data_IF_130934998278
#
_entry.id   IF_130934998278
#
_cell.length_a   1.000
_cell.length_b   1.000
_cell.length_c   1.000
_cell.angle_alpha   90.00
_cell.angle_beta   90.00
_cell.angle_gamma   90.00
#
_symmetry.space_group_name_H-M   'P 1'
#
loop_
_entity.id
_entity.type
_entity.pdbx_description
1 polymer ?
#
# COMPACT_ATOMS: atom_id res chain seq x y z
N UNK A 1 -29.02 17.51 9.36
CA UNK A 1 -27.51 17.25 8.40
C UNK A 1 -28.24 16.00 7.59
N UNK A 2 -27.85 14.32 7.89
CA UNK A 2 -28.03 13.19 7.21
C UNK A 2 -29.16 13.24 6.02
N UNK A 3 -29.71 13.74 6.20
CA UNK A 3 -31.04 13.77 5.38
C UNK A 3 -30.75 14.82 4.28
N UNK A 4 -30.27 15.92 4.50
CA UNK A 4 -29.80 16.92 3.28
C UNK A 4 -28.70 16.31 2.57
N UNK A 5 -27.92 16.21 2.92
CA UNK A 5 -26.96 15.05 1.93
C UNK A 5 -27.60 13.94 1.44
N UNK A 6 -28.96 13.29 1.99
CA UNK A 6 -29.06 12.26 1.02
C UNK A 6 -30.06 12.64 -0.05
N UNK A 7 -30.92 14.24 0.21
CA UNK A 7 -31.80 15.04 -0.60
C UNK A 7 -30.95 15.49 -1.71
N UNK A 8 -29.57 15.82 -1.76
CA UNK A 8 -28.31 16.57 -2.64
C UNK A 8 -28.48 15.52 -3.68
N UNK A 9 -27.73 16.12 -4.70
CA UNK A 9 -27.84 15.97 -6.34
C UNK A 9 -26.31 15.15 -6.14
N UNK A 10 -25.50 15.13 -5.50
CA UNK A 10 -24.13 14.61 -4.79
C UNK A 10 -23.78 13.03 -5.54
N UNK A 11 -22.93 12.22 -5.95
CA UNK A 11 -22.62 11.30 -6.22
C UNK A 11 -22.75 10.26 -4.56
N UNK A 12 -23.17 8.57 -4.95
CA UNK A 12 -23.84 8.64 -3.66
C UNK A 12 -21.99 8.28 -3.09
N UNK A 13 -21.08 7.90 -3.69
CA UNK A 13 -20.01 7.85 -2.90
C UNK A 13 -19.48 9.03 -2.26
N UNK A 14 -20.30 10.16 -2.46
CA UNK A 14 -19.66 11.38 -1.90
C UNK A 14 -20.75 11.53 -0.46
N UNK A 15 -21.64 11.11 -0.63
CA UNK A 15 -22.96 11.31 0.39
C UNK A 15 -22.22 9.92 1.13
N UNK A 16 -22.15 8.63 1.30
CA UNK A 16 -21.96 7.88 1.91
C UNK A 16 -20.27 8.44 2.59
N UNK A 17 -19.37 9.01 2.40
CA UNK A 17 -18.37 9.52 2.61
C UNK A 17 -18.31 10.72 3.68
N UNK A 18 -19.77 11.53 3.23
CA UNK A 18 -20.02 12.73 4.17
C UNK A 18 -20.72 12.79 5.18
N UNK A 19 -21.49 11.25 5.18
CA UNK A 19 -22.44 10.71 6.35
C UNK A 19 -21.68 10.09 7.36
N UNK A 20 -20.65 9.77 7.34
CA UNK A 20 -19.43 8.54 7.78
C UNK A 20 -18.96 9.96 8.46
N UNK A 21 -18.60 11.31 7.93
CA UNK A 21 -17.67 12.08 8.73
C UNK A 21 -18.74 12.40 10.18
N UNK A 22 -19.87 13.07 9.92
CA UNK A 22 -21.17 13.45 10.34
C UNK A 22 -21.39 12.32 11.52
N UNK A 23 -21.22 11.01 11.08
CA UNK A 23 -21.80 10.12 11.86
C UNK A 23 -20.86 10.41 13.22
N UNK A 24 -19.27 9.99 12.92
CA UNK A 24 -18.19 10.08 13.53
C UNK A 24 -18.44 11.54 14.35
N UNK A 25 -18.37 12.47 14.17
CA UNK A 25 -18.80 13.54 14.57
C UNK A 25 -20.01 13.25 15.83
N UNK A 26 -21.25 13.44 15.42
CA UNK A 26 -22.04 13.23 16.30
C UNK A 26 -21.88 12.33 17.19
N UNK A 27 -21.12 11.47 17.04
CA UNK A 27 -20.83 9.72 18.14
C UNK A 27 -19.83 10.33 19.19
N UNK A 28 -19.13 11.16 18.83
CA UNK A 28 -17.70 11.70 19.24
C UNK A 28 -18.40 12.85 20.71
N UNK A 29 -19.56 13.70 20.15
CA UNK A 29 -19.97 14.41 20.63
C UNK A 29 -21.05 14.10 22.00
N UNK A 30 -21.68 12.74 21.31
CA UNK A 30 -23.00 12.26 22.08
C UNK A 30 -22.07 11.54 23.22
N UNK A 31 -21.10 11.18 23.26
CA UNK A 31 -19.60 10.57 23.98
C UNK A 31 -19.67 11.52 25.19
N UNK A 32 -19.30 12.89 24.89
CA UNK A 32 -18.63 14.15 26.00
C UNK A 32 -19.62 14.73 26.41
N UNK A 33 -21.28 14.89 26.28
CA UNK A 33 -22.51 15.14 26.49
C UNK A 33 -23.52 14.40 27.18
N UNK A 34 -22.86 12.98 26.94
CA UNK A 34 -23.49 11.93 27.82
C UNK A 34 -24.83 11.44 26.91
N UNK A 35 -24.99 12.07 25.26
CA UNK A 35 -26.28 12.50 24.98
C UNK A 35 -25.61 10.87 23.78
N UNK A 36 -27.39 10.20 23.27
CA UNK A 36 -27.73 9.64 21.86
C UNK A 36 -27.03 10.43 21.10
N UNK A 37 -26.34 9.86 19.77
CA UNK A 37 -25.52 10.70 18.81
C UNK A 37 -26.72 11.30 18.06
N UNK A 38 -28.14 11.08 17.79
CA UNK A 38 -29.43 11.60 17.28
C UNK A 38 -30.13 12.52 18.09
N UNK A 39 -29.62 13.15 19.22
CA UNK A 39 -29.89 14.21 19.76
C UNK A 39 -29.00 15.11 20.25
N UNK A 40 -27.79 15.12 19.49
CA UNK A 40 -26.66 15.84 20.03
C UNK A 40 -26.97 17.20 18.64
N UNK A 41 -26.87 18.07 19.80
CA UNK A 41 -27.17 19.38 18.62
C UNK A 41 -25.26 19.82 18.92
N UNK A 42 -24.95 19.63 17.32
CA UNK A 42 -23.64 20.22 17.10
C UNK A 42 -23.67 21.86 17.37
N UNK A 43 -23.02 22.05 18.51
CA UNK A 43 -23.21 23.37 19.07
C UNK A 43 -22.41 24.58 18.87
N UNK A 44 -21.53 24.46 17.81
CA UNK A 44 -20.74 25.16 16.98
C UNK A 44 -21.57 25.70 15.78
N UNK A 45 -21.97 27.27 16.11
CA UNK A 45 -22.75 28.24 15.09
C UNK A 45 -22.27 27.84 13.83
N UNK A 46 -22.96 27.15 12.92
CA UNK A 46 -22.39 26.63 11.48
C UNK A 46 -22.92 25.77 11.09
N UNK A 47 -23.93 24.97 11.27
CA UNK A 47 -24.56 23.84 10.43
C UNK A 47 -24.78 23.66 9.16
N UNK A 48 -24.89 24.95 8.37
CA UNK A 48 -24.07 25.12 7.11
C UNK A 48 -22.76 24.86 6.99
N UNK A 49 -22.31 25.81 7.81
CA UNK A 49 -20.42 25.50 7.36
C UNK A 49 -20.13 24.58 7.18
N UNK A 50 -20.11 24.01 8.75
CA UNK A 50 -19.96 22.30 8.76
C UNK A 50 -20.22 21.57 7.96
N UNK A 51 -21.08 22.05 6.81
CA UNK A 51 -21.84 20.96 5.67
C UNK A 51 -21.06 21.18 4.96
N UNK A 52 -20.56 22.66 4.47
CA UNK A 52 -19.84 23.60 3.46
C UNK A 52 -18.20 22.59 3.65
N UNK A 53 -17.93 22.69 4.72
CA UNK A 53 -16.34 22.20 4.99
C UNK A 53 -16.33 20.90 4.61
N UNK A 54 -17.17 19.79 4.98
CA UNK A 54 -17.11 18.42 5.00
C UNK A 54 -17.70 17.86 3.94
N UNK A 55 -18.08 18.54 3.45
CA UNK A 55 -18.79 17.90 1.49
C UNK A 55 -17.81 18.75 0.54
N UNK A 56 -17.58 19.95 0.95
CA UNK A 56 -16.37 20.45 0.17
C UNK A 56 -14.76 20.05 0.25
N UNK A 57 -14.58 18.85 1.29
CA UNK A 57 -13.50 18.34 1.67
C UNK A 57 -13.95 17.33 0.53
N UNK A 58 -15.07 16.26 1.15
CA UNK A 58 -14.98 15.41 0.15
C UNK A 58 -15.31 15.36 -1.28
N UNK A 59 -15.82 16.30 -1.79
CA UNK A 59 -16.15 16.60 -3.01
C UNK A 59 -14.84 17.15 -3.84
N UNK A 60 -14.36 17.66 -3.46
CA UNK A 60 -12.59 18.32 -3.47
C UNK A 60 -11.78 17.28 -3.69
N UNK A 61 -11.61 16.12 -3.25
CA UNK A 61 -10.73 15.07 -2.98
C UNK A 61 -11.10 14.27 -4.28
N UNK A 62 -12.34 14.10 -4.57
CA UNK A 62 -12.98 13.63 -5.54
C UNK A 62 -12.68 14.14 -7.36
N UNK A 63 -12.82 15.53 -7.22
CA UNK A 63 -12.14 15.97 -8.22
C UNK A 63 -11.24 16.58 -8.39
N UNK A 64 -9.76 16.33 -7.72
CA UNK A 64 -8.45 16.21 -7.72
C UNK A 64 -8.56 14.45 -7.81
N UNK A 65 -9.18 13.63 -8.22
CA UNK A 65 -9.11 12.11 -8.26
C UNK A 65 -8.23 11.51 -7.55
N UNK A 66 -8.02 11.92 -6.32
CA UNK A 66 -7.38 11.13 -4.72
C UNK A 66 -8.30 9.90 -4.82
N UNK A 67 -7.04 8.93 -4.69
CA UNK A 67 -8.20 7.54 -4.54
C UNK A 67 -8.21 7.36 -2.84
N UNK A 68 -7.13 7.35 -2.58
CA UNK A 68 -6.57 7.37 -1.09
C UNK A 68 -6.10 8.09 -0.24
N UNK A 69 -6.24 8.63 0.83
CA UNK A 69 -5.72 9.84 1.59
C UNK A 69 -4.84 9.48 2.57
N UNK A 70 -3.80 10.06 2.98
CA UNK A 70 -2.64 9.70 4.04
C UNK A 70 -2.43 10.85 4.70
N UNK A 71 -2.43 10.30 6.48
CA UNK A 71 -2.40 11.53 7.41
C UNK A 71 -0.87 11.57 8.13
N UNK A 72 -0.09 12.38 7.95
CA UNK A 72 0.70 12.00 9.59
C UNK A 72 0.24 12.19 10.74
N UNK A 73 0.77 12.23 11.93
CA UNK A 73 0.28 12.45 13.36
C UNK A 73 0.21 14.05 13.43
N UNK A 74 -1.17 13.99 14.29
CA UNK A 74 -2.08 14.96 14.24
C UNK A 74 -1.38 15.84 15.73
N UNK A 75 -1.26 17.54 15.60
CA UNK A 75 -0.40 17.87 16.76
C UNK A 75 -1.55 17.99 18.06
N UNK A 76 -0.58 17.74 19.14
CA UNK A 76 -1.54 17.57 20.53
C UNK A 76 -1.32 18.96 20.82
N UNK A 77 -2.06 20.22 20.94
CA UNK A 77 -2.01 21.35 21.87
C UNK A 77 -2.37 20.88 22.89
N UNK A 78 -1.43 22.08 24.04
CA UNK A 78 -1.64 21.58 25.38
C UNK A 78 -2.34 23.41 25.98
N UNK A 79 -3.07 23.50 26.66
CA UNK A 79 -3.53 24.42 27.51
C UNK A 79 -5.03 24.21 27.28
N UNK A 80 -6.06 26.17 27.17
CA UNK A 80 -7.39 25.83 27.01
C UNK A 80 -7.19 27.38 26.02
N UNK A 81 -8.84 27.38 25.59
CA UNK A 81 -9.25 28.09 24.78
C UNK A 81 -10.82 28.08 25.37
N UNK A 82 -11.04 29.43 25.52
CA UNK A 82 -12.56 30.00 26.31
C UNK A 82 -13.13 29.17 27.02
N UNK A 83 -12.45 28.72 28.07
CA UNK A 83 -12.91 27.64 29.48
C UNK A 83 -12.76 26.18 28.75
N UNK A 84 -12.36 25.62 27.47
CA UNK A 84 -12.19 24.35 27.00
C UNK A 84 -11.14 24.01 26.91
N UNK A 85 -10.37 22.33 27.54
CA UNK A 85 -9.19 22.12 27.37
C UNK A 85 -8.79 21.92 25.89
N UNK A 86 -7.91 22.01 25.48
CA UNK A 86 -6.72 21.39 24.31
C UNK A 86 -6.33 20.51 24.47
N UNK A 87 -6.75 19.22 23.27
CA UNK A 87 -7.25 19.71 22.44
C UNK A 87 -8.82 19.51 22.97
N UNK A 88 -10.23 19.99 22.03
CA UNK A 88 -11.17 19.88 22.44
C UNK A 88 -11.38 18.51 22.91
N UNK A 89 -12.75 17.96 24.17
CA UNK A 89 -13.29 16.88 24.43
C UNK A 89 -13.45 15.74 23.40
N UNK A 90 -14.51 16.46 22.06
CA UNK A 90 -14.74 15.90 20.66
C UNK A 90 -13.64 15.23 19.86
N UNK A 91 -12.58 16.14 19.83
CA UNK A 91 -11.33 16.11 19.15
C UNK A 91 -10.98 14.32 19.56
N UNK A 92 -10.94 14.29 21.05
CA UNK A 92 -10.04 13.49 21.88
C UNK A 92 -10.67 12.29 21.35
N UNK A 93 -12.11 11.99 21.82
CA UNK A 93 -13.38 11.33 21.54
C UNK A 93 -13.41 10.59 19.86
N UNK A 94 -13.01 11.76 18.98
CA UNK A 94 -13.14 11.42 16.97
C UNK A 94 -11.89 10.35 17.27
N UNK A 95 -10.68 11.52 17.67
CA UNK A 95 -9.21 10.58 17.41
C UNK A 95 -9.06 9.25 17.80
N UNK A 96 -9.65 9.22 19.24
CA UNK A 96 -9.74 7.73 20.16
C UNK A 96 -10.37 6.52 19.47
N UNK A 97 -11.55 6.92 18.66
CA UNK A 97 -11.87 5.81 17.46
C UNK A 97 -11.54 5.24 16.12
N UNK A 98 -10.53 5.98 16.19
CA UNK A 98 -9.73 5.99 14.95
C UNK A 98 -8.17 4.98 14.87
N UNK A 99 -7.96 5.39 16.71
CA UNK A 99 -6.58 5.02 17.29
C UNK A 99 -5.49 5.62 16.41
N UNK A 100 -5.86 7.13 16.24
CA UNK A 100 -5.00 8.12 15.04
C UNK A 100 -3.80 8.48 16.11
N UNK A 101 -2.61 8.40 15.36
CA UNK A 101 -1.29 8.59 16.12
C UNK A 101 -1.01 10.33 16.34
N UNK A 102 -0.57 10.53 17.40
CA UNK A 102 -0.61 11.83 17.92
C UNK A 102 1.09 12.38 18.18
N UNK A 103 0.95 13.53 17.97
CA UNK A 103 2.65 14.33 18.38
C UNK A 103 2.92 15.29 19.03
N UNK A 104 3.36 15.39 20.02
CA UNK A 104 3.59 16.34 20.85
C UNK A 104 4.18 17.70 19.61
N UNK A 105 3.61 18.90 19.94
CA UNK A 105 3.72 20.48 19.00
C UNK A 105 4.11 21.23 20.56
N UNK A 106 5.08 21.95 20.26
CA UNK A 106 5.19 23.77 20.95
C UNK A 106 4.19 24.56 20.67
N UNK A 107 4.14 25.30 21.16
CA UNK A 107 3.55 26.91 20.78
C UNK A 107 2.25 26.66 22.06
N UNK A 108 2.09 28.14 21.84
CA UNK A 108 0.92 29.08 22.44
C UNK A 108 -0.48 28.24 22.12
N UNK A 109 -1.24 28.78 23.30
CA UNK A 109 -2.48 28.58 23.08
C UNK A 109 -3.30 28.58 21.95
N UNK A 110 -4.28 27.78 21.31
CA UNK A 110 -4.88 27.67 20.27
C UNK A 110 -5.10 26.39 19.50
N UNK A 111 -6.12 25.91 19.32
CA UNK A 111 -7.09 24.73 18.69
C UNK A 111 -6.18 24.43 17.08
N UNK A 112 -5.22 23.70 16.96
CA UNK A 112 -4.25 23.61 15.71
C UNK A 112 -5.15 22.66 14.82
N UNK A 113 -6.38 21.18 15.90
CA UNK A 113 -7.40 20.40 15.07
C UNK A 113 -8.56 20.71 15.76
N UNK A 114 -9.53 21.13 14.43
CA UNK A 114 -11.30 21.38 15.15
C UNK A 114 -11.07 20.00 15.11
N UNK A 115 -12.93 20.16 15.73
CA UNK A 115 -13.32 18.57 15.39
C UNK A 115 -13.90 18.20 14.25
N UNK A 116 -13.86 19.15 13.37
CA UNK A 116 -14.58 19.18 11.98
C UNK A 116 -13.14 18.38 11.25
N UNK A 117 -11.89 19.18 11.44
CA UNK A 117 -10.41 18.76 10.56
C UNK A 117 -10.32 17.51 11.44
N UNK A 118 -10.67 16.91 12.28
CA UNK A 118 -10.50 15.72 13.09
C UNK A 118 -11.08 14.70 12.57
N UNK A 119 -12.51 14.84 12.26
CA UNK A 119 -13.76 13.87 11.65
C UNK A 119 -13.20 13.94 10.41
N UNK A 120 -13.06 14.69 9.41
CA UNK A 120 -12.87 14.60 8.12
C UNK A 120 -11.50 13.81 7.82
N UNK A 121 -10.49 13.84 8.46
CA UNK A 121 -8.70 12.91 8.46
C UNK A 121 -9.43 11.87 8.89
N UNK A 122 -10.07 11.57 10.72
CA UNK A 122 -10.24 10.57 10.94
C UNK A 122 -11.49 9.14 10.13
N UNK A 123 -12.05 10.24 9.37
CA UNK A 123 -12.95 9.48 8.60
C UNK A 123 -12.57 8.45 7.37
N UNK A 124 -11.12 9.12 6.69
CA UNK A 124 -11.13 9.39 5.50
C UNK A 124 -9.66 9.08 4.82
N UNK A 125 -8.80 9.16 6.04
CA UNK A 125 -7.14 8.83 5.62
C UNK A 125 -6.87 7.92 6.52
N UNK A 126 -5.99 7.72 6.18
CA UNK A 126 -4.83 6.54 6.50
C UNK A 126 -3.75 7.56 7.84
N UNK A 127 -3.47 6.85 8.68
CA UNK A 127 -2.58 7.47 9.40
C UNK A 127 -1.25 6.84 8.92
N UNK A 128 -0.51 6.39 8.02
CA UNK A 128 0.61 6.30 8.02
C UNK A 128 1.39 7.24 6.76
N UNK A 129 2.98 7.49 6.40
CA UNK A 129 3.51 8.01 5.51
C UNK A 129 3.80 7.14 4.21
N UNK A 130 3.08 7.24 2.61
CA UNK A 130 3.40 6.18 2.16
C UNK A 130 4.09 6.73 1.29
N UNK A 131 4.96 5.82 0.47
CA UNK A 131 5.94 5.89 -1.02
C UNK A 131 5.17 6.72 -1.89
N UNK A 132 5.64 7.87 -2.28
CA UNK A 132 4.70 9.03 -2.98
C UNK A 132 5.73 9.20 -4.28
N UNK A 133 5.41 9.12 -5.62
CA UNK A 133 6.38 10.28 -6.42
C UNK A 133 4.94 11.54 -6.66
N UNK A 134 5.56 12.46 -5.74
CA UNK A 134 5.05 13.95 -5.53
C UNK A 134 4.66 14.33 -7.05
N UNK A 135 3.58 14.51 -7.04
CA UNK A 135 2.84 15.28 -8.25
C UNK A 135 2.78 16.69 -8.14
N UNK A 136 2.05 17.21 -7.65
CA UNK A 136 2.23 18.50 -6.84
C UNK A 136 1.64 18.78 -4.96
N UNK A 137 2.19 20.03 -4.36
CA UNK A 137 1.89 20.23 -3.19
C UNK A 137 1.09 21.76 -3.23
N UNK A 138 0.18 21.70 -2.79
CA UNK A 138 -0.68 22.72 -2.12
C UNK A 138 -0.80 23.03 -0.66
N UNK A 139 -0.95 24.01 -0.31
CA UNK A 139 -1.36 25.13 0.89
C UNK A 139 -2.09 25.66 0.93
N UNK A 140 -2.84 25.53 2.47
CA UNK A 140 -4.15 26.31 2.80
C UNK A 140 -3.68 27.03 4.65
N UNK A 141 -3.85 28.24 4.05
CA UNK A 141 -3.81 29.11 5.21
C UNK A 141 -4.89 29.20 6.22
N UNK A 142 -4.87 28.89 7.24
CA UNK A 142 -5.95 29.74 8.23
C UNK A 142 -6.19 31.20 8.27
N UNK A 143 -6.94 31.40 9.03
CA UNK A 143 -7.57 33.33 9.15
C UNK A 143 -6.65 33.60 10.52
N UNK A 144 -6.18 32.72 11.45
CA UNK A 144 -5.22 32.89 12.29
C UNK A 144 -3.74 33.60 11.98
N UNK A 145 -3.03 34.18 12.55
CA UNK A 145 -1.08 34.45 12.41
C UNK A 145 -0.65 34.37 13.72
N UNK A 146 -0.19 32.90 14.21
CA UNK A 146 0.83 33.01 15.32
C UNK A 146 1.80 33.70 14.79
N UNK A 147 2.54 34.40 16.02
CA UNK A 147 3.64 34.61 15.76
C UNK A 147 5.09 33.77 15.74
N UNK A 148 4.45 32.37 16.32
CA UNK A 148 5.43 31.51 16.54
C UNK A 148 5.87 30.18 15.65
N UNK A 149 4.84 30.33 14.78
CA UNK A 149 4.29 29.04 13.56
C UNK A 149 3.91 29.74 12.42
N UNK A 150 4.03 29.04 11.36
CA UNK A 150 3.28 29.08 10.21
C UNK A 150 1.42 28.52 10.41
N UNK A 151 0.30 29.22 10.35
CA UNK A 151 -0.42 28.51 10.48
C UNK A 151 -1.54 27.81 8.94
N UNK A 152 -0.86 26.50 8.67
CA UNK A 152 -1.01 26.36 7.23
C UNK A 152 -1.08 24.57 7.41
N UNK A 153 -1.90 24.10 6.55
CA UNK A 153 -2.40 22.98 6.30
C UNK A 153 -1.44 22.29 4.38
N UNK A 154 -0.71 21.84 4.86
CA UNK A 154 -0.31 21.60 3.64
C UNK A 154 -0.47 20.09 3.04
N UNK A 155 -0.14 19.99 1.73
CA UNK A 155 -1.17 18.73 1.29
C UNK A 155 -0.38 18.39 -0.28
N UNK A 156 0.14 17.15 0.12
CA UNK A 156 0.80 16.30 -1.19
C UNK A 156 0.50 15.61 -1.74
N UNK A 157 0.01 15.72 -3.29
CA UNK A 157 -0.47 14.72 -4.37
C UNK A 157 0.22 14.05 -5.21
N UNK A 158 0.19 13.38 -5.08
CA UNK A 158 1.27 12.13 -6.44
C UNK A 158 0.16 10.77 -6.33
N UNK A 159 1.52 10.21 -7.18
CA UNK A 159 1.18 8.78 -7.57
C UNK A 159 1.94 7.75 -6.31
N UNK A 160 1.30 6.84 -6.01
CA UNK A 160 1.65 5.65 -4.72
C UNK A 160 3.09 5.25 -5.81
N UNK A 161 4.18 5.46 -4.94
CA UNK A 161 5.44 4.52 -5.79
C UNK A 161 5.10 3.19 -5.32
N UNK A 162 4.68 2.50 -6.45
CA UNK A 162 4.83 0.66 -6.35
C UNK A 162 6.10 0.54 -6.74
N UNK A 163 6.73 1.57 -7.45
CA UNK A 163 8.35 1.46 -7.43
C UNK A 163 8.90 1.03 -6.65
N UNK A 164 9.00 -0.62 -7.21
CA UNK A 164 10.63 -1.87 -6.73
C UNK A 164 10.22 -2.11 -5.07
N UNK A 165 9.57 -3.87 -5.87
CA UNK A 165 9.51 -4.49 -4.43
C UNK A 165 8.54 -4.84 -3.92
N UNK A 166 7.28 -5.70 -4.01
CA UNK A 166 6.68 -5.96 -2.86
C UNK A 166 7.36 -6.10 -1.94
N UNK A 167 7.46 -5.59 -0.95
CA UNK A 167 8.30 -5.57 0.46
C UNK A 167 8.53 -7.37 0.75
N UNK A 168 9.96 -7.64 0.86
CA UNK A 168 9.37 -8.92 0.82
C UNK A 168 10.72 -9.08 2.28
N UNK A 169 9.83 -9.82 3.51
CA UNK A 169 10.67 -10.36 4.77
C UNK A 169 11.12 -11.67 4.40
N UNK A 170 12.33 -11.84 4.44
CA UNK A 170 12.79 -12.87 5.04
C UNK A 170 12.98 -12.97 6.58
N UNK A 171 12.09 -14.25 6.57
CA UNK A 171 12.27 -14.65 8.43
C UNK A 171 12.52 -16.04 8.38
N UNK A 172 13.43 -15.87 9.33
CA UNK A 172 14.16 -17.41 9.67
C UNK A 172 14.12 -17.60 11.25
N UNK A 173 14.25 -19.11 11.55
CA UNK A 173 15.02 -19.39 12.98
C UNK A 173 15.69 -21.00 12.78
N UNK A 174 15.89 -21.26 13.82
CA UNK A 174 17.29 -22.51 13.81
C UNK A 174 16.51 -23.77 14.87
N UNK A 175 16.40 -24.07 14.56
CA UNK A 175 15.50 -25.47 15.12
C UNK A 175 16.64 -26.38 15.38
N UNK A 176 17.01 -26.98 16.26
CA UNK A 176 17.83 -28.84 16.78
C UNK A 176 16.85 -29.27 17.73
N UNK A 177 15.75 -28.98 17.93
CA UNK A 177 15.17 -29.79 18.90
C UNK A 177 13.50 -30.27 18.42
N UNK A 178 13.52 -30.60 17.00
CA UNK A 178 12.34 -30.74 16.39
C UNK A 178 12.27 -31.68 15.46
N UNK A 179 11.53 -32.86 15.41
CA UNK A 179 11.67 -33.92 14.62
C UNK A 179 11.14 -33.30 13.20
N UNK A 180 11.72 -33.48 12.00
CA UNK A 180 11.39 -33.79 10.71
C UNK A 180 10.20 -33.95 10.09
N UNK A 181 9.46 -34.27 10.51
CA UNK A 181 7.66 -34.53 10.67
C UNK A 181 6.99 -33.31 11.16
N UNK A 182 7.37 -32.87 12.33
CA UNK A 182 6.88 -31.72 12.47
C UNK A 182 7.11 -30.52 11.47
N UNK A 183 8.46 -30.47 11.68
CA UNK A 183 8.95 -29.07 10.56
C UNK A 183 8.10 -29.29 8.96
N UNK A 184 7.98 -30.42 8.63
CA UNK A 184 7.21 -31.12 7.71
C UNK A 184 5.75 -30.23 7.74
N UNK A 185 5.50 -30.68 8.75
CA UNK A 185 3.17 -29.88 9.01
C UNK A 185 3.50 -28.43 9.11
N UNK A 186 4.63 -27.92 9.54
CA UNK A 186 4.73 -26.52 9.54
C UNK A 186 4.89 -25.80 8.40
N UNK A 187 6.03 -26.06 7.44
CA UNK A 187 6.15 -25.99 5.89
C UNK A 187 4.57 -26.12 5.36
N UNK A 188 3.86 -26.79 5.31
CA UNK A 188 2.28 -26.78 4.63
C UNK A 188 1.35 -25.82 5.09
N UNK A 189 1.08 -25.27 6.48
CA UNK A 189 0.83 -24.79 6.87
C UNK A 189 1.22 -22.93 6.90
N UNK A 190 2.59 -23.00 6.47
CA UNK A 190 2.92 -22.01 5.85
C UNK A 190 2.28 -21.76 4.30
N UNK A 191 2.95 -22.61 3.91
CA UNK A 191 2.19 -22.66 2.48
C UNK A 191 0.80 -22.13 2.22
N UNK A 192 -0.28 -22.82 3.31
CA UNK A 192 -1.15 -22.40 3.07
C UNK A 192 -1.86 -21.25 3.47
N UNK A 193 -1.03 -20.50 4.55
CA UNK A 193 -0.84 -18.71 4.86
C UNK A 193 -0.83 -18.57 3.54
N UNK A 194 -0.03 -18.54 2.49
CA UNK A 194 0.33 -17.80 1.27
C UNK A 194 1.48 -17.25 1.16
N UNK A 195 2.32 -17.69 1.85
CA UNK A 195 3.95 -17.01 1.91
C UNK A 195 4.19 -17.48 0.37
N UNK A 196 5.60 -16.77 0.24
CA UNK A 196 5.68 -16.76 -1.14
C UNK A 196 6.61 -18.14 -1.26
N UNK A 197 7.33 -18.12 -0.14
CA UNK A 197 8.23 -19.80 -0.24
C UNK A 197 8.22 -20.32 1.21
N UNK A 198 9.05 -21.43 1.79
CA UNK A 198 9.71 -21.93 2.45
C UNK A 198 9.63 -23.00 2.81
N UNK A 199 11.25 -22.76 3.07
CA UNK A 199 12.27 -24.07 3.25
C UNK A 199 13.32 -24.69 4.24
N UNK A 200 13.72 -25.28 4.54
CA UNK A 200 14.58 -25.53 5.37
C UNK A 200 15.74 -26.40 5.39
N UNK A 201 17.14 -25.63 5.67
CA UNK A 201 18.35 -25.65 5.40
C UNK A 201 18.92 -26.53 6.84
N UNK A 202 19.39 -27.39 6.08
CA UNK A 202 20.40 -28.82 7.42
C UNK A 202 21.72 -27.67 7.86
N UNK A 203 21.58 -27.45 9.15
CA UNK A 203 23.08 -26.73 9.80
C UNK A 203 23.24 -27.56 10.98
N UNK A 204 24.81 -27.78 11.47
CA UNK A 204 25.37 -27.89 12.40
C UNK A 204 24.93 -27.12 13.87
N UNK A 205 24.60 -27.05 14.80
CA UNK A 205 24.06 -26.24 15.76
C UNK A 205 25.18 -26.71 17.10
N UNK A 206 25.26 -25.44 17.83
CA UNK A 206 26.06 -25.81 19.40
C UNK A 206 26.46 -27.54 19.37
N UNK A 207 26.84 -27.95 20.92
CA UNK A 207 27.22 -29.20 21.20
C UNK A 207 27.03 -30.44 20.38
N UNK A 208 27.44 -30.20 18.92
CA UNK A 208 27.26 -30.77 17.56
C UNK A 208 26.12 -31.55 17.26
N UNK A 209 24.81 -30.74 18.04
CA UNK A 209 23.57 -30.93 17.24
C UNK A 209 23.07 -30.67 15.91
N UNK A 210 22.75 -31.60 14.77
CA UNK A 210 21.74 -31.68 13.83
C UNK A 210 20.62 -30.64 14.32
N UNK A 211 20.67 -29.35 12.98
CA UNK A 211 19.40 -29.08 13.15
C UNK A 211 19.11 -28.53 11.46
N UNK A 212 17.63 -27.63 11.54
CA UNK A 212 17.68 -26.93 10.68
C UNK A 212 17.48 -25.09 10.23
N UNK A 213 17.72 -24.57 9.43
CA UNK A 213 16.92 -23.07 9.88
C UNK A 213 15.84 -23.22 8.93
N UNK A 214 14.55 -22.77 10.03
CA UNK A 214 13.47 -22.76 8.70
C UNK A 214 13.42 -21.37 8.76
N UNK A 215 13.72 -20.92 6.49
CA UNK A 215 13.28 -19.63 6.19
C UNK A 215 12.12 -19.54 5.59
N UNK A 216 11.44 -18.34 5.63
CA UNK A 216 10.13 -18.25 5.21
C UNK A 216 10.18 -17.04 4.34
N UNK A 217 9.62 -17.00 3.40
CA UNK A 217 9.68 -15.61 2.31
C UNK A 217 8.26 -15.34 2.04
N UNK A 218 7.76 -13.97 2.40
CA UNK A 218 6.73 -13.51 2.35
C UNK A 218 6.37 -12.11 2.65
N UNK A 219 5.41 -11.77 1.91
CA UNK A 219 5.26 -10.04 2.04
C UNK A 219 4.70 -9.82 3.21
N UNK A 220 5.02 -8.27 3.14
CA UNK A 220 5.32 -7.95 5.18
C UNK A 220 3.92 -7.85 4.92
N UNK A 221 2.84 -8.05 4.75
CA UNK A 221 1.57 -7.89 4.91
C UNK A 221 1.01 -8.73 6.19
N UNK A 222 2.06 -10.42 5.76
CA UNK A 222 1.62 -11.67 6.36
C UNK A 222 2.78 -12.08 7.33
N UNK A 223 2.98 -11.09 7.72
CA UNK A 223 4.40 -10.73 8.48
C UNK A 223 4.29 -11.53 9.78
N UNK A 224 3.53 -10.86 10.38
CA UNK A 224 3.29 -11.06 11.71
C UNK A 224 2.30 -12.42 12.01
N UNK A 225 1.19 -12.52 11.03
CA UNK A 225 0.66 -13.69 10.96
C UNK A 225 1.74 -15.03 11.03
N UNK A 226 2.48 -15.08 9.99
CA UNK A 226 3.88 -15.92 9.58
C UNK A 226 4.79 -16.36 11.27
N UNK A 227 5.24 -14.86 11.83
CA UNK A 227 5.85 -15.23 12.82
C UNK A 227 5.25 -15.93 14.20
N UNK A 228 3.74 -15.55 14.09
CA UNK A 228 2.98 -16.21 15.16
C UNK A 228 3.04 -17.49 14.55
N UNK A 229 2.56 -18.21 13.81
CA UNK A 229 2.31 -18.95 13.24
C UNK A 229 3.92 -19.75 13.91
N UNK A 230 5.09 -19.17 13.47
CA UNK A 230 6.23 -20.00 13.78
C UNK A 230 6.86 -20.13 15.42
N UNK A 231 6.39 -19.05 15.81
CA UNK A 231 6.64 -19.08 17.76
C UNK A 231 5.33 -20.15 18.38
N UNK A 232 3.92 -20.48 17.58
CA UNK A 232 3.26 -20.86 17.87
C UNK A 232 3.12 -22.93 17.59
N UNK A 233 4.05 -22.77 16.08
CA UNK A 233 4.19 -24.75 16.35
C UNK A 233 5.61 -24.80 15.90
N UNK A 234 6.40 -24.61 16.34
CA UNK A 234 7.74 -24.47 16.68
C UNK A 234 8.46 -24.53 18.15
N UNK A 235 9.20 -25.30 18.16
CA UNK A 235 10.11 -25.10 19.44
C UNK A 235 10.80 -23.36 19.67
N UNK A 236 11.20 -22.88 18.80
CA UNK A 236 11.48 -21.60 18.82
C UNK A 236 10.81 -20.50 19.41
N UNK A 237 12.17 -19.88 20.14
CA UNK A 237 11.77 -18.50 21.10
C UNK A 237 11.99 -17.10 20.39
N UNK A 238 12.50 -17.52 18.90
CA UNK A 238 12.10 -15.93 18.31
C UNK A 238 12.52 -16.60 17.14
N UNK A 239 12.38 -15.58 16.00
CA UNK A 239 12.37 -15.18 14.69
C UNK A 239 12.87 -14.08 13.93
N UNK A 240 13.99 -14.19 13.22
CA UNK A 240 14.80 -13.29 12.74
C UNK A 240 14.33 -12.53 11.48
N UNK A 241 14.06 -11.62 11.09
CA UNK A 241 13.56 -10.80 10.36
C UNK A 241 14.62 -9.87 9.34
N UNK A 242 14.70 -10.22 7.90
CA UNK A 242 15.43 -9.24 7.05
C UNK A 242 14.67 -8.85 5.99
N UNK A 243 14.74 -7.54 5.78
CA UNK A 243 14.04 -7.29 4.20
C UNK A 243 14.78 -7.00 3.10
N UNK A 244 13.91 -8.45 2.05
CA UNK A 244 14.64 -8.35 0.98
C UNK A 244 13.84 -7.51 -0.59
N UNK A 245 14.98 -7.44 -0.99
CA UNK A 245 14.70 -6.67 -2.25
C UNK A 245 14.79 -7.58 -3.61
N UNK A 246 14.30 -8.26 -4.41
CA UNK A 246 13.89 -9.02 -5.49
C UNK A 246 14.06 -8.34 -7.01
N UNK A 247 14.62 -8.73 -7.91
CA UNK A 247 14.61 -8.07 -9.62
C UNK A 247 13.61 -9.07 -10.04
N UNK A 248 12.10 -8.63 -10.49
CA UNK A 248 11.11 -9.44 -11.17
C UNK A 248 11.18 -9.13 -12.21
N UNK A 249 11.71 -10.10 -13.07
CA UNK A 249 11.43 -9.98 -14.70
C UNK A 249 9.44 -10.22 -15.04
N UNK A 250 9.00 -9.38 -15.84
CA UNK A 250 7.99 -9.66 -15.96
C UNK A 250 7.52 -10.84 -16.77
N UNK A 251 6.17 -11.31 -16.24
CA UNK A 251 5.53 -12.64 -16.31
C UNK A 251 4.29 -12.77 -16.68
N UNK A 252 3.87 -13.37 -17.52
CA UNK A 252 2.99 -13.57 -18.25
C UNK A 252 2.69 -15.20 -18.75
N UNK A 253 1.37 -15.95 -17.98
CA UNK A 253 0.85 -16.69 -18.13
C UNK A 253 -0.18 -17.00 -19.76
N UNK A 254 0.60 -17.55 -20.78
CA UNK A 254 -0.10 -17.37 -21.89
C UNK A 254 -0.36 -19.08 -22.15
N UNK A 255 -1.83 -19.56 -22.31
CA UNK A 255 -2.34 -20.33 -22.36
C UNK A 255 -2.73 -20.50 -24.05
N UNK A 256 -2.35 -22.09 -24.94
CA UNK A 256 -2.41 -21.94 -26.23
C UNK A 256 -2.51 -23.39 -26.39
N UNK A 257 -3.67 -23.81 -27.99
CA UNK A 257 -3.36 -25.11 -28.39
C UNK A 257 -1.61 -25.47 -28.98
N UNK A 258 -1.35 -26.32 -28.79
CA UNK A 258 0.10 -27.13 -28.87
C UNK A 258 -0.41 -28.54 -29.93
N UNK A 259 0.59 -28.69 -30.52
CA UNK A 259 0.21 -29.88 -31.29
C UNK A 259 -0.23 -31.78 -30.54
N UNK A 260 0.06 -31.33 -28.96
CA UNK A 260 0.38 -32.44 -28.16
C UNK A 260 -1.32 -32.26 -27.18
N UNK A 261 -1.98 -30.98 -27.86
CA UNK A 261 -3.22 -30.46 -26.83
C UNK A 261 -3.59 -28.97 -26.21
N UNK A 262 -4.04 -28.93 -25.20
CA UNK A 262 -4.17 -27.52 -24.53
C UNK A 262 -2.93 -27.06 -23.40
N UNK A 263 -1.69 -25.84 -23.86
CA UNK A 263 -0.47 -26.44 -22.92
C UNK A 263 -0.77 -24.56 -22.46
N UNK A 264 0.06 -24.69 -21.44
CA UNK A 264 0.57 -23.46 -21.01
C UNK A 264 2.02 -23.31 -20.37
N UNK A 265 2.80 -21.75 -21.11
CA UNK A 265 3.88 -21.48 -20.90
C UNK A 265 3.82 -19.95 -19.96
N UNK A 266 5.02 -20.03 -19.11
CA UNK A 266 5.30 -18.79 -18.42
C UNK A 266 6.03 -17.85 -19.79
N UNK A 267 5.67 -16.99 -19.77
CA UNK A 267 6.58 -15.99 -20.69
C UNK A 267 7.42 -15.12 -19.74
N UNK A 268 8.35 -15.41 -19.64
CA UNK A 268 9.46 -14.46 -19.32
C UNK A 268 9.92 -12.97 -20.44
N UNK A 269 9.15 -11.83 -19.64
CA UNK A 269 9.99 -10.35 -20.71
C UNK A 269 10.99 -9.57 -19.72
N UNK A 270 11.94 -9.64 -20.36
CA UNK A 270 13.62 -9.14 -20.03
C UNK A 270 13.22 -7.43 -20.93
N UNK A 271 13.79 -6.19 -20.50
CA UNK A 271 13.91 -4.83 -21.42
C UNK A 271 15.21 -5.76 -22.15
N UNK A 272 14.43 -4.92 -23.61
CA UNK A 272 15.47 -5.55 -24.76
C UNK A 272 15.96 -6.87 -25.25
N UNK A 273 15.24 -7.60 -24.57
CA UNK A 273 15.57 -9.15 -24.61
C UNK A 273 14.53 -9.79 -25.23
N UNK A 274 14.44 -10.72 -26.61
CA UNK A 274 12.90 -11.46 -27.23
C UNK A 274 12.73 -12.30 -25.51
N UNK A 275 11.50 -12.60 -25.58
CA UNK A 275 10.51 -12.68 -24.76
C UNK A 275 10.54 -14.92 -24.65
N UNK A 276 10.80 -14.87 -23.50
CA UNK A 276 11.46 -16.79 -23.73
C UNK A 276 10.08 -16.85 -23.03
N UNK A 277 10.02 -18.45 -23.23
CA UNK A 277 8.23 -19.29 -23.30
C UNK A 277 8.98 -20.35 -22.05
N UNK A 278 8.54 -20.47 -20.69
CA UNK A 278 9.48 -21.46 -19.98
C UNK A 278 7.82 -22.43 -19.78
N UNK A 279 7.69 -23.88 -20.39
CA UNK A 279 6.31 -24.88 -20.13
C UNK A 279 6.18 -24.82 -18.17
N UNK A 280 4.91 -24.67 -18.43
CA UNK A 280 4.55 -25.39 -17.01
C UNK A 280 4.38 -26.69 -16.77
N UNK A 281 4.99 -26.96 -15.74
CA UNK A 281 4.93 -28.00 -15.23
C UNK A 281 3.67 -28.98 -15.21
N UNK A 282 2.78 -28.86 -14.66
CA UNK A 282 1.50 -29.45 -14.50
C UNK A 282 0.82 -29.76 -15.52
N UNK A 283 0.89 -28.68 -16.72
CA UNK A 283 0.30 -28.75 -17.95
C UNK A 283 1.30 -30.31 -18.48
N UNK A 284 2.30 -29.75 -19.03
CA UNK A 284 3.48 -30.83 -19.13
C UNK A 284 3.27 -32.72 -19.39
N UNK A 285 2.90 -32.54 -17.70
CA UNK A 285 2.71 -33.63 -17.07
C UNK A 285 1.42 -34.73 -17.70
N UNK A 286 0.54 -33.66 -17.38
CA UNK A 286 -0.87 -33.87 -17.87
C UNK A 286 -0.65 -34.66 -19.57
N UNK A 287 -0.34 -34.05 -20.48
CA UNK A 287 0.18 -33.70 -21.79
C UNK A 287 1.33 -35.04 -22.52
N UNK A 288 1.91 -35.38 -21.24
CA UNK A 288 2.87 -36.58 -21.52
C UNK A 288 2.06 -37.79 -21.04
N UNK A 289 0.90 -37.43 -19.79
CA UNK A 289 0.08 -38.91 -19.70
C UNK A 289 -0.82 -39.23 -20.93
N UNK A 290 -1.61 -38.00 -21.33
CA UNK A 290 -2.51 -38.45 -22.72
C UNK A 290 -1.79 -38.98 -23.99
N UNK A 291 -0.90 -37.83 -23.85
CA UNK A 291 -0.03 -38.49 -25.64
C UNK A 291 1.43 -39.71 -25.38
N UNK A 292 1.50 -40.10 -23.99
CA UNK A 292 2.46 -41.35 -24.19
C UNK A 292 3.77 -40.89 -24.49
N UNK A 293 4.07 -39.64 -24.56
CA UNK A 293 5.55 -39.22 -25.03
C UNK A 293 6.37 -38.83 -23.29
N UNK A 294 7.46 -39.27 -23.75
CA UNK A 294 8.49 -38.68 -22.47
C UNK A 294 8.39 -36.80 -22.10
N UNK A 295 7.99 -36.95 -20.32
CA UNK A 295 7.85 -35.56 -20.27
C UNK A 295 9.29 -34.41 -20.76
N UNK A 296 10.14 -34.35 -21.02
CA UNK A 296 11.46 -34.13 -21.15
C UNK A 296 11.11 -33.81 -23.13
N UNK A 297 10.60 -34.80 -23.79
CA UNK A 297 10.27 -34.54 -25.44
C UNK A 297 8.44 -33.72 -25.11
N UNK A 298 7.78 -33.74 -24.15
CA UNK A 298 6.76 -32.57 -24.19
C UNK A 298 7.51 -31.35 -23.92
N UNK A 299 8.32 -30.72 -23.24
CA UNK A 299 8.86 -29.61 -22.53
C UNK A 299 9.06 -29.29 -23.83
N UNK A 300 10.23 -29.92 -24.98
CA UNK A 300 10.77 -29.43 -25.70
C UNK A 300 9.44 -28.71 -27.06
N UNK A 301 8.61 -29.51 -27.01
CA UNK A 301 7.24 -29.27 -28.47
C UNK A 301 6.99 -28.04 -27.82
N UNK A 302 6.36 -28.27 -26.38
CA UNK A 302 5.48 -26.57 -25.74
C UNK A 302 6.20 -25.84 -25.94
N UNK A 303 7.51 -25.37 -25.52
CA UNK A 303 8.56 -24.92 -25.84
C UNK A 303 8.56 -24.16 -26.71
N UNK A 304 8.89 -24.74 -27.79
CA UNK A 304 8.82 -24.30 -29.51
C UNK A 304 8.15 -23.80 -29.79
N UNK A 305 6.78 -24.03 -29.62
CA UNK A 305 5.52 -23.69 -29.80
C UNK A 305 5.25 -22.52 -29.62
N UNK A 306 5.74 -22.48 -28.45
CA UNK A 306 5.03 -21.08 -27.53
C UNK A 306 5.89 -19.84 -27.97
N UNK A 307 7.39 -20.30 -27.98
CA UNK A 307 7.96 -19.35 -28.81
C UNK A 307 8.02 -18.82 -30.05
N UNK A 308 7.50 -19.83 -31.27
CA UNK A 308 7.16 -19.19 -32.24
C UNK A 308 6.01 -18.55 -32.25
N UNK A 309 4.92 -18.89 -31.85
CA UNK A 309 3.62 -17.85 -31.27
C UNK A 309 3.94 -16.33 -30.57
N UNK A 310 5.11 -16.64 -29.76
CA UNK A 310 5.55 -15.37 -29.25
C UNK A 310 6.41 -14.47 -30.20
N UNK A 311 7.07 -14.94 -31.48
CA UNK A 311 7.78 -14.43 -32.63
C UNK A 311 6.76 -13.86 -33.73
N UNK A 312 5.51 -14.90 -34.04
CA UNK A 312 4.13 -14.61 -34.53
C UNK A 312 3.36 -13.64 -34.09
N UNK A 313 3.43 -13.10 -33.01
CA UNK A 313 2.42 -11.74 -32.06
C UNK A 313 3.27 -10.76 -32.52
N UNK A 314 4.59 -10.60 -33.27
CA UNK A 314 5.23 -8.90 -33.58
C UNK A 314 4.62 -8.37 -34.54
N UNK A 315 3.80 -7.26 -34.38
CA UNK A 315 3.58 -6.41 -35.45
C UNK A 315 2.71 -5.12 -34.92
N UNK A 316 3.50 -4.02 -35.10
CA UNK A 316 4.18 -3.14 -35.30
C UNK A 316 3.90 -2.21 -34.07
N UNK A 317 4.98 -2.05 -33.76
CA UNK A 317 5.41 -0.47 -32.12
C UNK A 317 5.20 0.89 -33.07
N UNK A 318 4.60 1.64 -32.61
CA UNK A 318 4.50 2.81 -33.44
C UNK A 318 5.91 3.78 -33.19
N UNK A 319 6.07 4.67 -34.70
CA UNK A 319 7.49 4.56 -34.85
C UNK A 319 8.17 5.67 -33.90
N UNK A 320 9.47 5.08 -33.73
CA UNK A 320 10.61 5.95 -33.40
C UNK A 320 10.98 6.52 -34.62
N UNK A 321 10.70 7.63 -35.21
CA UNK A 321 11.17 8.83 -35.70
C UNK A 321 12.52 9.34 -35.73
N UNK A 322 13.73 8.33 -35.74
CA UNK A 322 14.78 8.94 -36.00
C UNK A 322 14.81 9.89 -36.73
N UNK A 323 14.45 11.38 -35.90
CA UNK A 323 15.22 12.71 -36.77
C UNK A 323 17.08 12.54 -36.67
N UNK A 324 17.87 12.05 -38.00
CA UNK A 324 19.26 12.82 -37.89
C UNK A 324 18.59 13.63 -38.65
N UNK A 325 20.11 15.11 -37.53
CA UNK A 325 20.06 16.57 -38.90
C UNK A 325 20.55 17.09 -39.69
N UNK A 326 20.42 18.07 -40.06
CA UNK A 326 21.91 18.44 -40.37
C UNK A 326 22.66 19.47 -39.59
N UNK A 327 23.86 19.09 -39.19
CA UNK A 327 24.67 19.95 -38.84
C UNK A 327 25.33 21.50 -39.84
N UNK A 328 25.35 22.34 -39.52
CA UNK A 328 26.37 23.24 -39.61
C UNK A 328 26.67 24.55 -38.70
N UNK A 329 27.74 24.12 -38.17
CA UNK A 329 28.61 25.81 -37.64
C UNK A 329 28.15 26.89 -36.54
N UNK A 330 28.90 26.78 -35.87
CA UNK A 330 29.37 28.43 -35.67
C UNK A 330 29.36 29.86 -34.79
N UNK A 331 30.31 28.93 -32.97
CA UNK A 331 30.82 30.08 -33.23
C UNK A 331 30.20 31.19 -31.83
N UNK A 332 31.18 31.75 -30.66
CA UNK A 332 30.68 31.84 -29.45
C UNK A 332 30.79 32.88 -28.90
N UNK A 333 30.12 33.75 -27.91
CA UNK A 333 30.26 34.80 -26.99
C UNK A 333 29.46 34.66 -25.58
N UNK A 334 30.16 34.59 -24.05
CA UNK A 334 30.33 34.94 -23.18
C UNK A 334 29.02 35.26 -22.23
N UNK A 335 29.37 34.80 -21.53
CA UNK A 335 29.37 35.35 -20.07
C UNK A 335 28.63 36.07 -19.23
N UNK A 336 27.39 35.84 -18.49
CA UNK A 336 27.71 36.06 -17.12
C UNK A 336 26.71 35.73 -16.09
N UNK A 337 26.84 35.34 -14.71
CA UNK A 337 25.93 34.86 -13.52
C UNK A 337 25.50 35.84 -12.48
N UNK A 338 24.05 35.23 -12.10
CA UNK A 338 23.59 36.11 -10.78
C UNK A 338 22.60 35.40 -10.30
N UNK A 339 22.48 35.21 -9.13
CA UNK A 339 21.74 34.37 -7.89
C UNK A 339 21.09 35.60 -7.71
N UNK A 340 20.01 35.75 -6.20
CA UNK A 340 20.71 34.66 -5.12
C UNK A 340 19.44 33.32 -5.20
#
# INVERSE_FOLDING_TARGET
>A
ILSLIDASSLPEEDKERGKRIFRLLAEAEGRVHGLPSGEVHLHEVGAADAIVDVMGAVVGLRLLGVQRLYASPLPMPVGEREGMPLPAPAVLQVLAAVHAPLRPCGGGPGELVTPTGAAIVAALAEFRQPALRLRAVGYGAGAADPADRPNVLRLWLGDQDEGGTSSLVLLETNLDDMTGELMAHVLERLRALGVNDAWLTPVQMKKGRPGAVLSVLCPESLEEAAVRLLLRETTTLGVRRQPVGRWEAEREALSFQSSLGPATVKVKRLPGEPPRAEPEFEACRSLAEVSGLPLLEVYRIVQQEGEELLRGRRSPSPGHEARRGPSSAGSPRQGRPSGP
#
